data_IF_914434874722
#
_entry.id   IF_914434874722
#
_cell.length_a   1.000
_cell.length_b   1.000
_cell.length_c   1.000
_cell.angle_alpha   90.00
_cell.angle_beta   90.00
_cell.angle_gamma   90.00
#
_symmetry.space_group_name_H-M   'P 1'
#
loop_
_entity.id
_entity.type
_entity.pdbx_description
1 polymer ?
#
# COMPACT_ATOMS: atom_id res chain seq x y z
N UNK A 1 1.94 9.25 4.78
CA UNK A 1 3.11 9.91 3.99
C UNK A 1 3.09 9.45 2.44
N UNK A 2 3.67 10.54 1.67
CA UNK A 2 3.80 10.47 0.31
C UNK A 2 4.64 9.67 -0.23
N UNK A 3 4.96 8.77 -0.83
CA UNK A 3 5.56 8.01 -1.84
C UNK A 3 5.52 7.85 -3.25
N UNK A 4 6.80 7.65 -3.87
CA UNK A 4 6.62 7.38 -5.26
C UNK A 4 6.42 5.54 -5.74
N UNK A 5 5.68 5.33 -6.52
CA UNK A 5 5.86 4.09 -6.73
C UNK A 5 6.08 3.96 -8.15
N UNK A 6 6.86 2.60 -8.27
CA UNK A 6 6.99 2.50 -10.00
C UNK A 6 5.86 1.37 -10.47
N UNK A 7 5.36 1.93 -11.43
CA UNK A 7 4.26 0.95 -11.69
C UNK A 7 4.64 0.05 -13.04
N UNK A 8 3.96 -0.77 -13.47
CA UNK A 8 4.57 -2.03 -14.56
C UNK A 8 4.38 -1.45 -15.87
N UNK A 9 4.18 -0.42 -16.32
CA UNK A 9 4.26 0.24 -17.20
C UNK A 9 5.41 1.42 -17.31
N UNK A 10 6.26 1.23 -16.06
CA UNK A 10 6.95 2.15 -16.22
C UNK A 10 6.61 3.69 -15.50
N UNK A 11 5.77 4.11 -15.25
CA UNK A 11 4.95 5.53 -14.92
C UNK A 11 5.26 5.49 -13.39
N UNK A 12 6.11 6.37 -12.86
CA UNK A 12 6.00 6.90 -11.56
C UNK A 12 5.06 7.58 -10.82
N UNK A 13 4.26 6.60 -10.22
CA UNK A 13 2.62 7.50 -9.37
C UNK A 13 3.38 8.19 -8.24
N UNK A 14 2.71 9.20 -7.90
CA UNK A 14 2.62 9.45 -6.44
C UNK A 14 1.53 9.47 -5.35
N UNK A 15 1.49 8.24 -4.91
CA UNK A 15 0.56 7.69 -3.64
C UNK A 15 0.91 8.06 -1.94
N UNK A 16 -0.31 8.53 -1.47
CA UNK A 16 -0.08 8.02 -0.08
C UNK A 16 -0.64 7.52 0.73
N UNK A 17 0.27 6.83 1.78
CA UNK A 17 -0.18 5.75 2.15
C UNK A 17 0.06 6.33 3.92
N UNK A 18 -1.37 5.89 4.19
CA UNK A 18 -1.79 5.74 5.99
C UNK A 18 -1.92 4.78 6.12
N UNK A 19 -1.85 4.57 7.88
CA UNK A 19 -2.21 3.15 8.62
C UNK A 19 -3.07 3.65 8.74
N UNK A 20 -4.34 2.47 9.55
CA UNK A 20 -5.55 3.16 9.85
C UNK A 20 -6.07 1.52 10.67
N UNK A 21 -6.90 1.22 11.10
CA UNK A 21 -7.57 0.15 11.56
C UNK A 21 -9.37 -0.13 10.96
N UNK A 22 -9.05 -1.11 10.03
CA UNK A 22 -10.91 -1.38 10.30
C UNK A 22 -11.43 -2.45 11.02
N UNK A 23 -12.42 -2.21 12.08
CA UNK A 23 -13.16 -2.92 12.76
C UNK A 23 -11.32 -4.21 13.78
N UNK A 24 -10.84 -5.21 13.79
CA UNK A 24 -9.83 -5.66 14.20
C UNK A 24 -8.50 -5.83 13.51
N UNK A 25 -8.87 -5.21 12.38
CA UNK A 25 -7.89 -5.38 11.12
C UNK A 25 -6.85 -4.47 11.21
N UNK A 26 -5.39 -4.20 11.19
CA UNK A 26 -4.72 -3.37 10.32
C UNK A 26 -4.85 -3.20 9.12
N UNK A 27 -4.99 -1.91 8.61
CA UNK A 27 -4.97 -1.91 7.08
C UNK A 27 -4.30 -0.80 6.94
N UNK A 28 -3.94 -0.26 5.30
CA UNK A 28 -2.69 0.75 4.74
C UNK A 28 -3.96 1.53 3.61
N UNK A 29 -4.60 2.78 3.91
CA UNK A 29 -5.47 3.38 2.69
C UNK A 29 -3.61 4.19 2.53
N UNK A 30 -4.80 3.57 0.34
CA UNK A 30 -3.43 4.43 -0.14
C UNK A 30 -4.71 5.05 -1.21
N UNK A 31 -3.59 6.54 -1.12
CA UNK A 31 -4.55 7.42 -1.84
C UNK A 31 -4.11 7.90 -2.96
N UNK A 32 -3.96 8.20 -4.73
CA UNK A 32 -3.68 8.49 -5.87
C UNK A 32 -3.61 9.49 -6.02
N UNK A 33 -2.78 10.09 -6.54
CA UNK A 33 -2.78 11.28 -7.00
C UNK A 33 -4.10 12.09 -7.94
N UNK A 34 -5.15 11.11 -8.59
CA UNK A 34 -6.05 11.30 -9.36
C UNK A 34 -7.37 10.77 -8.82
N UNK A 35 -7.24 11.14 -7.41
CA UNK A 35 -8.31 10.51 -6.20
C UNK A 35 -8.88 9.56 -5.93
N UNK A 36 -8.08 8.66 -6.59
CA UNK A 36 -8.65 6.95 -6.66
C UNK A 36 -8.02 6.61 -5.25
N UNK A 37 -8.89 5.62 -4.61
CA UNK A 37 -8.28 5.41 -3.13
C UNK A 37 -8.37 3.38 -2.93
N UNK A 38 -7.47 3.41 -2.65
CA UNK A 38 -7.54 1.54 -2.36
C UNK A 38 -7.07 1.39 -0.85
N UNK A 39 -7.63 0.37 -0.55
CA UNK A 39 -7.23 -0.17 0.84
C UNK A 39 -6.77 -1.81 0.71
N UNK A 40 -5.36 -1.65 1.29
CA UNK A 40 -4.41 -3.05 1.36
C UNK A 40 -4.73 -3.51 3.09
N UNK A 41 -4.57 -4.64 2.91
CA UNK A 41 -4.26 -5.80 4.00
C UNK A 41 -3.40 -6.53 3.87
N UNK A 42 -2.65 -7.00 4.94
CA UNK A 42 -2.10 -8.38 5.43
C UNK A 42 -2.69 -9.78 5.36
N UNK A 43 -2.52 -10.44 4.40
CA UNK A 43 -3.39 -11.98 5.30
C UNK A 43 -1.94 -12.75 4.71
N UNK A 44 -1.25 -13.21 6.53
CA UNK A 44 -0.15 -13.85 5.91
C UNK A 44 1.54 -13.07 5.16
N UNK A 45 1.30 -13.68 4.08
CA UNK A 45 2.97 -12.88 3.71
C UNK A 45 2.08 -12.39 2.08
N UNK A 46 1.04 -12.05 1.88
CA UNK A 46 0.40 -11.82 0.60
C UNK A 46 -0.36 -10.52 1.18
N UNK A 47 0.02 -9.60 0.29
CA UNK A 47 -0.71 -8.26 -0.15
C UNK A 47 -2.26 -8.42 -0.70
N UNK A 48 -3.03 -8.35 -0.08
CA UNK A 48 -4.64 -8.26 -0.72
C UNK A 48 -5.23 -6.83 -0.67
N UNK A 49 -5.95 -6.63 -1.88
CA UNK A 49 -6.80 -5.28 -1.78
C UNK A 49 -8.48 -5.57 -1.22
N UNK A 50 -8.52 -4.64 -0.47
CA UNK A 50 -9.95 -5.02 0.23
C UNK A 50 -11.21 -4.08 -0.28
N UNK A 51 -11.48 -3.38 -1.26
CA UNK A 51 -12.60 -2.44 -1.77
C UNK A 51 -12.13 -2.67 -3.41
N UNK A 52 -12.24 -2.33 -4.06
CA UNK A 52 -12.60 -2.20 -5.80
C UNK A 52 -11.23 -2.72 -6.06
N UNK A 53 -11.41 -3.72 -7.30
CA UNK A 53 -10.15 -4.42 -7.81
C UNK A 53 -9.33 -3.53 -8.84
N UNK A 54 -8.90 -2.43 -8.72
CA UNK A 54 -8.58 -2.00 -9.65
C UNK A 54 -6.99 -1.48 -9.67
N UNK A 55 -6.30 -2.84 -8.70
CA UNK A 55 -5.38 -2.45 -8.77
C UNK A 55 -4.96 -4.13 -8.92
N UNK A 56 -4.20 -4.21 -10.40
CA UNK A 56 -3.65 -5.35 -10.84
C UNK A 56 -2.43 -5.96 -9.79
N UNK A 57 -1.95 -7.30 -9.62
CA UNK A 57 -1.34 -7.91 -8.61
C UNK A 57 0.04 -7.23 -8.72
N UNK A 58 0.47 -6.80 -9.47
CA UNK A 58 1.78 -6.13 -9.74
C UNK A 58 1.88 -5.01 -8.91
N UNK A 59 0.79 -4.12 -8.66
CA UNK A 59 1.17 -2.94 -8.00
C UNK A 59 0.73 -3.24 -6.59
N UNK A 60 -0.26 -3.96 -6.05
CA UNK A 60 -0.86 -4.60 -4.73
C UNK A 60 0.75 -5.14 -4.49
N UNK A 61 1.76 -5.93 -4.76
CA UNK A 61 3.25 -6.32 -3.79
C UNK A 61 3.99 -5.18 -4.52
N UNK A 62 3.87 -4.18 -5.50
CA UNK A 62 4.86 -3.38 -5.09
C UNK A 62 4.37 -2.27 -3.99
N UNK A 63 3.17 -1.78 -3.72
CA UNK A 63 2.89 -1.06 -2.64
C UNK A 63 3.33 -2.09 -1.26
N UNK A 64 2.87 -3.12 -0.93
CA UNK A 64 2.92 -4.23 -0.11
C UNK A 64 4.37 -4.01 0.23
N UNK A 65 5.58 -4.34 -0.83
CA UNK A 65 6.97 -4.37 -0.19
C UNK A 65 7.20 -2.89 0.39
N UNK A 66 6.68 -2.01 -0.32
CA UNK A 66 6.75 -0.17 0.26
C UNK A 66 6.74 -0.44 1.72
N UNK A 67 5.26 -0.48 1.88
CA UNK A 67 5.03 -0.59 3.62
C UNK A 67 5.70 -1.81 4.31
N UNK A 68 5.95 -2.70 3.88
CA UNK A 68 6.68 -3.60 4.30
C UNK A 68 8.19 -2.79 4.75
N UNK A 69 8.87 -2.51 3.38
CA UNK A 69 10.13 -1.38 4.15
C UNK A 69 10.13 -0.31 5.28
N UNK A 70 8.91 -0.07 5.30
CA UNK A 70 8.34 1.34 6.45
C UNK A 70 8.06 0.51 7.45
N UNK A 71 7.98 -0.67 7.84
CA UNK A 71 7.20 -1.27 9.11
C UNK A 71 8.87 -1.66 9.51
N UNK A 72 9.62 -2.64 8.79
CA UNK A 72 10.86 -2.52 8.82
C UNK A 72 11.39 -1.57 9.80
N UNK A 73 11.83 -0.32 9.25
CA UNK A 73 12.02 0.91 9.35
C UNK A 73 12.14 1.13 10.43
N UNK A 74 10.51 1.03 10.98
CA UNK A 74 10.11 1.43 12.44
C UNK A 74 10.94 0.59 13.27
N UNK A 75 10.70 -0.39 13.12
CA UNK A 75 10.78 -1.40 13.67
C UNK A 75 12.62 -1.53 14.41
N UNK A 76 13.21 -1.19 13.46
CA UNK A 76 14.85 -0.48 13.91
C UNK A 76 15.44 0.83 14.61
N UNK A 77 14.19 1.60 14.17
CA UNK A 77 14.25 2.95 14.95
C UNK A 77 13.79 3.02 16.60
N UNK A 78 13.43 1.53 17.24
CA UNK A 78 13.67 0.86 18.71
C UNK A 78 14.67 0.25 19.43
#
# INVERSE_FOLDING_TARGET
MKHKIKLPDGTLQLIEITSAYFKTWHVWNIKFADGKAATLFKLGSEWMQRNEDFLDEHVINAIGKRIDSILVRRKMAF
#
